data_IF_496027797401
#
_entry.id   IF_496027797401
#
_cell.length_a   1.000
_cell.length_b   1.000
_cell.length_c   1.000
_cell.angle_alpha   90.00
_cell.angle_beta   90.00
_cell.angle_gamma   90.00
#
_symmetry.space_group_name_H-M   'P 1'
#
loop_
_entity.id
_entity.type
_entity.pdbx_description
1 polymer ?
#
# COMPACT_ATOMS: atom_id res chain seq x y z
N UNK A 1 -0.32 -37.96 7.50
CA UNK A 1 0.10 -36.84 8.03
C UNK A 1 0.63 -35.88 6.83
N UNK A 2 0.58 -36.19 5.44
CA UNK A 2 1.15 -35.07 4.56
C UNK A 2 0.07 -33.83 4.51
N UNK A 3 -1.67 -34.70 4.98
CA UNK A 3 -3.16 -33.62 4.54
C UNK A 3 -2.93 -32.61 5.63
N UNK A 4 -2.51 -32.35 6.95
CA UNK A 4 -2.53 -31.91 7.60
C UNK A 4 -1.64 -30.25 7.51
N UNK A 5 -1.25 -30.59 6.65
CA UNK A 5 -0.18 -29.37 5.49
C UNK A 5 -0.91 -28.34 5.12
N UNK A 6 -1.69 -28.65 4.57
CA UNK A 6 -2.75 -28.14 3.66
C UNK A 6 -3.24 -26.96 4.56
N UNK A 7 -3.77 -26.84 5.59
CA UNK A 7 -4.26 -25.60 6.45
C UNK A 7 -3.07 -24.50 6.71
N UNK A 8 -1.66 -25.16 7.30
CA UNK A 8 -0.81 -23.71 7.14
C UNK A 8 -0.75 -23.52 6.23
N UNK A 9 -0.34 -24.21 4.89
CA UNK A 9 -0.08 -23.19 3.22
C UNK A 9 -1.09 -22.81 2.86
N UNK A 10 -2.73 -23.00 3.12
CA UNK A 10 -3.63 -22.27 2.67
C UNK A 10 -3.48 -21.02 3.41
N UNK A 11 -3.21 -20.79 4.73
CA UNK A 11 -3.17 -19.81 5.53
C UNK A 11 -2.03 -18.79 5.15
N UNK A 12 -0.88 -19.68 4.60
CA UNK A 12 0.48 -18.75 3.86
C UNK A 12 0.29 -18.22 3.01
N UNK A 13 -0.80 -19.28 2.16
CA UNK A 13 -1.12 -18.53 0.77
C UNK A 13 -2.27 -17.20 1.12
N UNK A 14 -2.94 -16.99 2.16
CA UNK A 14 -3.85 -15.89 2.14
C UNK A 14 -2.93 -14.82 2.48
N UNK A 15 -1.65 -15.01 3.56
CA UNK A 15 -1.33 -13.71 3.72
C UNK A 15 -0.54 -13.36 2.80
N UNK A 16 0.52 -13.74 1.81
CA UNK A 16 1.37 -13.86 0.65
C UNK A 16 0.00 -12.84 0.01
N UNK A 17 -0.68 -13.70 -0.62
CA UNK A 17 -1.97 -13.31 -1.57
C UNK A 17 -1.99 -11.92 -0.83
N UNK A 18 -2.73 -11.44 0.20
CA UNK A 18 -3.54 -10.11 1.16
C UNK A 18 -2.01 -9.07 0.88
N UNK A 19 -0.87 -9.49 1.66
CA UNK A 19 0.10 -8.51 1.28
C UNK A 19 0.54 -8.04 -0.04
N UNK A 20 0.94 -9.07 -0.72
CA UNK A 20 1.12 -9.11 -2.34
C UNK A 20 0.47 -8.30 -3.30
N UNK A 21 -1.46 -8.19 -3.41
CA UNK A 21 -2.61 -7.65 -3.50
C UNK A 21 -2.74 -6.41 -2.98
N UNK A 22 -2.55 -6.10 -1.81
CA UNK A 22 -2.36 -4.31 -1.10
C UNK A 22 -1.47 -3.91 -1.81
N UNK A 23 0.03 -4.54 -1.93
CA UNK A 23 1.03 -3.56 -1.99
C UNK A 23 0.87 -3.30 -3.37
N UNK A 24 0.43 -4.00 -4.65
CA UNK A 24 0.43 -3.88 -5.96
C UNK A 24 -0.48 -2.62 -6.09
N UNK A 25 -2.27 -2.73 -5.27
CA UNK A 25 -2.93 -1.57 -5.54
C UNK A 25 -2.21 -0.56 -4.77
N UNK A 26 -1.59 -0.38 -3.71
CA UNK A 26 -1.20 0.70 -3.25
C UNK A 26 0.20 1.66 -4.02
N UNK A 27 0.68 0.40 -5.11
CA UNK A 27 1.70 0.95 -5.80
C UNK A 27 0.93 1.29 -7.30
N UNK A 28 0.12 0.91 -7.80
CA UNK A 28 -0.54 1.22 -8.83
C UNK A 28 -1.66 2.36 -8.51
N UNK A 29 -2.02 2.66 -8.23
CA UNK A 29 -2.50 3.55 -7.52
C UNK A 29 -2.95 5.18 -8.78
N UNK A 30 -3.74 5.44 -9.16
CA UNK A 30 -4.14 6.68 -10.47
C UNK A 30 -3.27 7.57 -10.67
N UNK A 31 -3.34 8.03 -8.97
CA UNK A 31 -2.53 9.39 -8.38
C UNK A 31 -1.13 9.08 -8.99
N UNK A 32 -0.61 8.15 -9.24
CA UNK A 32 0.97 8.07 -9.56
C UNK A 32 1.16 8.54 -11.07
N UNK A 33 0.14 8.20 -11.92
CA UNK A 33 0.45 8.29 -13.57
C UNK A 33 0.96 7.48 -13.99
N UNK A 34 1.12 6.05 -13.44
CA UNK A 34 1.45 4.96 -14.09
C UNK A 34 0.89 4.74 -15.84
N UNK A 35 1.78 4.37 -16.44
CA UNK A 35 1.26 4.52 -18.37
C UNK A 35 1.17 2.89 -18.33
N UNK A 36 2.20 1.94 -17.63
CA UNK A 36 2.31 0.56 -18.35
C UNK A 36 1.06 0.03 -16.85
N UNK A 37 0.64 -0.47 -17.58
CA UNK A 37 -1.00 -1.16 -16.89
C UNK A 37 -0.24 -2.53 -16.02
N UNK A 38 -0.75 -2.96 -14.83
CA UNK A 38 -0.70 -3.53 -13.35
C UNK A 38 -1.24 -5.46 -13.68
N UNK A 39 -0.18 -5.99 -13.82
CA UNK A 39 -0.04 -7.66 -13.88
C UNK A 39 -0.75 -7.81 -12.46
N UNK A 40 -1.91 -7.75 -11.90
CA UNK A 40 -2.05 -8.46 -10.45
C UNK A 40 -1.72 -10.00 -10.59
N UNK A 41 -2.99 -10.49 -11.61
CA UNK A 41 -3.16 -12.27 -11.74
C UNK A 41 -1.30 -12.91 -11.75
N UNK A 42 -0.98 -12.33 -12.89
CA UNK A 42 0.61 -12.73 -13.70
C UNK A 42 1.80 -12.64 -12.46
N UNK A 43 1.49 -11.48 -11.66
CA UNK A 43 2.22 -11.36 -10.15
C UNK A 43 2.47 -12.11 -8.89
N UNK A 44 0.62 -12.40 -9.11
CA UNK A 44 0.37 -14.11 -7.85
C UNK A 44 0.79 -15.16 -8.44
N UNK A 45 0.73 -15.55 -9.91
CA UNK A 45 1.39 -16.95 -10.40
C UNK A 45 2.49 -17.16 -9.61
N UNK A 46 3.38 -15.85 -10.47
CA UNK A 46 4.76 -15.68 -10.39
C UNK A 46 5.28 -15.55 -8.86
N UNK A 47 4.37 -15.64 -7.76
CA UNK A 47 5.21 -15.61 -6.60
C UNK A 47 4.96 -16.81 -6.01
N UNK A 48 3.51 -17.37 -6.12
CA UNK A 48 3.29 -18.83 -5.74
C UNK A 48 3.95 -19.65 -6.49
N UNK A 49 4.59 -19.63 -7.38
CA UNK A 49 5.39 -20.53 -8.06
C UNK A 49 6.41 -20.85 -7.63
N UNK A 50 7.27 -19.57 -7.37
CA UNK A 50 8.42 -19.43 -6.98
C UNK A 50 8.51 -19.31 -5.02
N UNK A 51 7.82 -19.37 -4.80
CA UNK A 51 7.68 -20.02 -2.99
C UNK A 51 7.44 -21.43 -2.78
N UNK A 52 6.45 -21.85 -3.97
CA UNK A 52 6.58 -23.50 -4.44
C UNK A 52 8.19 -24.34 -4.69
N UNK A 53 9.09 -23.85 -5.27
CA UNK A 53 10.21 -23.72 -5.66
C UNK A 53 11.41 -23.46 -4.33
N UNK A 54 10.95 -22.28 -3.79
CA UNK A 54 11.64 -22.08 -2.76
C UNK A 54 11.56 -23.38 -1.36
N UNK A 55 10.37 -23.20 -1.46
CA UNK A 55 9.90 -24.60 -0.40
C UNK A 55 10.98 -26.16 -0.97
N UNK A 56 10.87 -26.49 -1.75
CA UNK A 56 11.55 -27.83 -2.42
C UNK A 56 13.01 -27.33 -2.35
N UNK A 57 13.33 -26.22 -2.20
CA UNK A 57 14.92 -26.15 -1.59
C UNK A 57 15.13 -25.52 -0.54
N UNK A 58 13.91 -25.72 0.73
CA UNK A 58 14.11 -25.41 1.93
C UNK A 58 14.66 -23.46 1.90
N UNK A 59 14.73 -22.69 1.10
CA UNK A 59 14.91 -21.40 1.59
C UNK A 59 13.25 -20.55 1.78
N UNK A 60 13.79 -19.86 2.09
CA UNK A 60 12.43 -19.24 3.13
C UNK A 60 11.38 -18.27 2.06
N UNK A 61 10.54 -18.61 1.71
CA UNK A 61 9.30 -17.62 0.79
C UNK A 61 9.45 -16.21 1.17
N UNK A 62 9.20 -15.69 -0.11
CA UNK A 62 9.61 -13.86 -0.30
C UNK A 62 7.63 -13.83 -0.60
N UNK A 63 7.48 -12.14 -0.37
CA UNK A 63 6.13 -11.69 -0.32
C UNK A 63 6.63 -10.43 -0.65
N UNK A 64 5.99 -10.07 -1.41
CA UNK A 64 6.15 -8.14 -2.10
C UNK A 64 6.03 -7.48 -0.41
N UNK A 65 7.09 -6.54 -0.58
CA UNK A 65 7.13 -5.50 0.75
C UNK A 65 6.92 -4.33 0.55
N UNK A 66 5.79 -3.59 1.01
CA UNK A 66 4.93 -2.41 1.00
C UNK A 66 5.81 -1.37 0.65
N UNK A 67 6.48 -1.07 2.28
CA UNK A 67 7.40 0.09 1.96
C UNK A 67 8.50 0.15 1.10
N UNK A 68 8.89 -1.02 0.47
CA UNK A 68 10.38 -1.06 0.00
C UNK A 68 9.50 -0.62 -1.59
N UNK A 69 8.09 -1.51 -1.73
CA UNK A 69 7.72 -1.19 -3.37
C UNK A 69 7.47 0.23 -3.79
N UNK A 70 7.08 0.64 -2.34
CA UNK A 70 6.71 2.49 -2.26
C UNK A 70 7.98 2.71 -2.31
N UNK A 71 8.65 3.14 -1.69
CA UNK A 71 10.36 3.82 -1.86
C UNK A 71 10.94 3.49 -2.97
N UNK A 72 10.86 2.07 -3.56
CA UNK A 72 11.35 1.91 -5.12
C UNK A 72 10.36 3.07 -6.05
N UNK A 73 9.08 2.92 -6.23
CA UNK A 73 8.60 3.76 -6.89
C UNK A 73 8.70 4.94 -6.71
N UNK A 74 9.26 5.62 -5.46
CA UNK A 74 8.89 7.00 -5.07
C UNK A 74 10.21 7.71 -5.94
N UNK A 75 11.67 6.57 -5.36
CA UNK A 75 13.00 6.64 -6.23
C UNK A 75 12.57 7.45 -7.54
N UNK A 76 11.53 6.29 -8.71
CA UNK A 76 11.23 6.18 -9.86
C UNK A 76 10.32 7.42 -10.07
N UNK A 77 9.84 8.25 -8.86
CA UNK A 77 8.79 9.06 -9.69
C UNK A 77 9.16 10.90 -9.40
N UNK A 78 9.03 11.42 -10.87
CA UNK A 78 9.52 12.95 -11.33
C UNK A 78 8.38 13.59 -10.58
N UNK A 79 8.73 14.84 -9.77
CA UNK A 79 7.69 15.91 -9.28
C UNK A 79 8.29 16.89 -10.33
N UNK A 80 7.27 17.98 -10.17
CA UNK A 80 7.25 18.94 -11.22
C UNK A 80 7.95 20.20 -10.43
N UNK A 81 8.47 20.81 -10.88
CA UNK A 81 9.06 22.37 -10.44
C UNK A 81 8.52 23.29 -10.02
N UNK A 82 6.64 23.35 -9.98
CA UNK A 82 5.84 24.29 -10.21
C UNK A 82 6.05 24.88 -8.45
N UNK A 83 5.71 26.08 -8.00
CA UNK A 83 4.78 26.00 -6.41
C UNK A 83 4.40 25.35 -5.92
N UNK A 84 3.55 24.36 -6.41
CA UNK A 84 2.93 23.01 -5.81
C UNK A 84 3.54 21.74 -6.62
N UNK A 85 4.61 20.93 -6.11
CA UNK A 85 5.20 20.08 -6.48
C UNK A 85 4.11 18.62 -7.03
N UNK A 86 3.60 18.64 -7.91
CA UNK A 86 2.89 17.74 -8.65
C UNK A 86 3.87 16.35 -9.01
N UNK A 87 3.06 15.28 -9.16
CA UNK A 87 3.52 14.08 -9.82
C UNK A 87 3.09 14.07 -11.29
N UNK A 88 4.11 14.39 -11.38
CA UNK A 88 4.36 14.46 -12.94
C UNK A 88 4.30 12.67 -14.24
N UNK A 89 5.21 12.23 -13.62
CA UNK A 89 5.39 11.03 -14.30
C UNK A 89 5.95 10.08 -13.29
N UNK A 90 5.82 8.77 -13.24
CA UNK A 90 6.80 7.58 -13.01
C UNK A 90 7.60 6.76 -14.02
N UNK A 91 9.16 6.61 -13.64
CA UNK A 91 9.99 6.67 -14.65
C UNK A 91 9.32 4.58 -14.45
N UNK A 92 9.33 4.06 -15.40
CA UNK A 92 8.57 2.77 -15.06
C UNK A 92 9.62 1.71 -16.09
N UNK A 93 11.00 1.04 -14.97
CA UNK A 93 11.79 0.38 -15.44
C UNK A 93 12.03 -1.12 -15.15
N UNK A 94 12.26 -1.98 -15.50
CA UNK A 94 12.64 -2.88 -15.50
C UNK A 94 13.86 -3.71 -14.81
N UNK A 95 14.94 -2.61 -15.10
CA UNK A 95 16.68 -2.97 -15.26
C UNK A 95 17.01 -2.58 -13.59
N UNK A 96 16.53 -1.55 -12.25
CA UNK A 96 16.50 -1.22 -11.49
C UNK A 96 16.44 -2.63 -10.43
N UNK A 97 14.95 -3.15 -10.67
CA UNK A 97 14.86 -4.26 -10.04
C UNK A 97 15.75 -5.43 -9.49
N UNK A 98 15.91 -5.90 -10.86
CA UNK A 98 17.19 -7.21 -11.51
C UNK A 98 18.93 -6.43 -11.12
N UNK A 99 18.93 -5.36 -11.03
CA UNK A 99 19.89 -5.06 -10.96
C UNK A 99 19.95 -4.92 -8.91
N UNK A 100 19.39 -4.68 -8.46
CA UNK A 100 19.07 -4.31 -6.50
C UNK A 100 19.38 -6.30 -6.50
N UNK A 101 18.66 -6.85 -7.54
CA UNK A 101 18.18 -8.33 -6.89
C UNK A 101 19.88 -8.91 -7.38
N UNK A 102 20.36 -8.55 -8.02
CA UNK A 102 22.15 -9.12 -8.57
C UNK A 102 22.86 -8.87 -7.42
N UNK A 103 22.83 -7.34 -7.07
CA UNK A 103 23.79 -6.92 -5.84
C UNK A 103 23.27 -7.65 -4.42
N UNK A 104 22.12 -7.92 -3.99
CA UNK A 104 21.86 -8.54 -3.14
C UNK A 104 22.62 -10.08 -2.94
N UNK A 105 22.83 -10.78 -4.44
CA UNK A 105 23.13 -12.34 -4.53
C UNK A 105 24.53 -11.58 -4.30
N UNK A 106 25.09 -10.88 -4.99
CA UNK A 106 26.44 -10.62 -5.00
C UNK A 106 27.39 -9.96 -3.64
N UNK A 107 26.14 -9.94 -3.05
CA UNK A 107 26.65 -8.66 -1.31
C UNK A 107 27.46 -9.49 -0.44
N UNK A 108 27.63 -11.10 -0.64
CA UNK A 108 28.40 -12.03 0.26
C UNK A 108 29.81 -11.98 -0.07
N UNK A 109 29.78 -11.54 -1.16
CA UNK A 109 31.40 -11.12 -1.84
C UNK A 109 31.52 -9.80 -1.11
N UNK A 110 31.05 -8.75 -0.88
CA UNK A 110 31.16 -7.19 -0.82
C UNK A 110 31.18 -7.65 0.81
N UNK A 111 30.90 -7.93 1.69
CA UNK A 111 31.16 -8.08 3.18
C UNK A 111 32.15 -7.53 3.64
N UNK A 112 33.84 -7.07 3.35
CA UNK A 112 34.81 -6.24 3.53
C UNK A 112 33.83 -4.74 3.24
N UNK A 113 33.28 -4.51 2.55
CA UNK A 113 32.92 -3.42 2.26
C UNK A 113 31.32 -3.00 2.94
N UNK A 114 30.60 -4.05 3.26
CA UNK A 114 29.36 -3.91 3.79
C UNK A 114 29.62 -4.13 5.48
N UNK A 115 30.87 -4.13 6.04
CA UNK A 115 30.73 -4.00 7.36
C UNK A 115 31.70 -2.46 7.88
N UNK A 116 31.71 -1.97 6.92
CA UNK A 116 32.40 -0.61 7.04
C UNK A 116 31.02 0.79 7.10
N UNK A 117 29.80 0.04 6.89
CA UNK A 117 28.46 0.87 7.18
C UNK A 117 28.10 0.76 8.53
N UNK A 118 28.18 1.92 9.25
CA UNK A 118 27.71 2.03 10.41
C UNK A 118 26.19 1.37 10.63
N UNK A 119 25.33 0.32 11.67
CA UNK A 119 24.05 -0.09 11.86
C UNK A 119 23.55 1.52 12.04
N UNK A 120 24.22 2.41 12.88
CA UNK A 120 23.13 3.46 12.82
C UNK A 120 22.65 4.26 11.87
N UNK A 121 23.75 4.12 10.94
CA UNK A 121 22.84 4.71 9.08
C UNK A 121 21.89 4.72 8.76
N UNK A 122 21.71 2.39 8.42
CA UNK A 122 21.00 1.99 8.38
C UNK A 122 19.55 2.58 9.12
N UNK A 123 19.51 2.76 10.28
CA UNK A 123 18.18 2.76 11.06
C UNK A 123 17.51 4.30 10.56
N UNK A 124 19.16 5.48 10.29
CA UNK A 124 18.59 6.42 9.74
C UNK A 124 17.68 6.48 8.47
N UNK A 125 17.98 5.50 7.00
CA UNK A 125 17.66 5.42 6.41
C UNK A 125 16.01 4.91 6.73
N UNK A 126 15.93 4.09 7.31
CA UNK A 126 15.04 3.07 7.34
C UNK A 126 13.49 3.85 8.28
N UNK A 127 14.29 4.93 9.20
CA UNK A 127 13.27 6.21 9.29
C UNK A 127 12.58 6.87 8.41
N UNK A 128 13.54 7.54 7.08
CA UNK A 128 13.52 8.11 6.08
C UNK A 128 12.43 7.20 4.92
N UNK A 129 12.32 6.41 4.65
CA UNK A 129 11.51 5.18 4.06
C UNK A 129 10.42 5.33 4.81
N UNK A 130 10.31 5.12 6.17
CA UNK A 130 8.70 5.00 7.07
C UNK A 130 8.22 6.15 6.88
N UNK A 131 8.95 7.48 7.55
CA UNK A 131 8.57 9.06 7.59
C UNK A 131 7.54 9.41 5.57
N UNK A 132 8.81 8.83 4.63
CA UNK A 132 8.37 9.21 3.03
C UNK A 132 7.30 8.28 2.29
N UNK A 133 7.07 7.18 3.19
CA UNK A 133 5.73 6.10 2.95
C UNK A 133 4.36 6.66 3.92
N UNK A 134 4.32 7.35 4.33
CA UNK A 134 3.11 7.92 4.60
C UNK A 134 3.05 9.03 3.57
N UNK A 135 3.27 9.49 2.95
CA UNK A 135 3.27 10.72 2.11
C UNK A 135 2.53 10.22 0.75
N UNK A 136 1.10 10.68 0.83
CA UNK A 136 0.24 10.39 -0.27
C UNK A 136 -0.83 9.21 0.46
N UNK A 137 -0.71 8.97 2.23
CA UNK A 137 -2.16 8.44 2.39
C UNK A 137 -2.59 9.33 3.10
N UNK A 138 -3.98 9.02 2.20
CA UNK A 138 -5.35 10.16 3.15
C UNK A 138 -5.59 10.09 4.11
N UNK A 139 -5.31 8.91 4.70
CA UNK A 139 -5.95 9.00 6.26
C UNK A 139 -4.84 9.51 6.83
N UNK A 140 -3.31 9.95 6.64
CA UNK A 140 -2.85 10.25 7.37
C UNK A 140 -2.92 11.89 7.53
N UNK A 141 -2.94 12.33 6.17
CA UNK A 141 -3.45 13.60 5.78
C UNK A 141 -4.97 14.24 6.61
N UNK A 142 -5.56 13.34 6.73
CA UNK A 142 -6.67 13.80 7.61
C UNK A 142 -6.32 13.75 8.86
N UNK A 143 -5.57 12.90 9.39
CA UNK A 143 -5.09 12.64 10.79
C UNK A 143 -4.13 13.92 11.05
N UNK A 144 -3.80 14.51 10.12
CA UNK A 144 -2.23 16.05 10.17
C UNK A 144 -3.85 16.90 10.54
N UNK A 145 -5.33 17.03 9.68
CA UNK A 145 -6.35 17.86 9.75
C UNK A 145 -6.92 18.09 11.08
N UNK A 146 -6.97 16.91 11.77
CA UNK A 146 -7.15 16.63 13.35
C UNK A 146 -7.00 18.00 13.99
N UNK A 147 -5.57 18.16 13.70
CA UNK A 147 -4.96 19.12 15.02
C UNK A 147 -4.51 20.91 14.12
N UNK A 148 -4.85 20.65 12.94
CA UNK A 148 -5.05 21.81 11.76
C UNK A 148 -6.40 22.69 12.09
N UNK A 149 -6.32 23.87 12.35
CA UNK A 149 -7.19 24.57 12.22
C UNK A 149 -7.96 24.82 11.33
N UNK A 150 -9.34 24.64 11.19
CA UNK A 150 -10.05 25.56 9.68
C UNK A 150 -9.91 25.79 9.01
N UNK A 151 -8.67 27.26 9.47
CA UNK A 151 -8.61 28.37 8.45
C UNK A 151 -7.33 27.93 7.38
N UNK A 152 -6.73 26.77 7.51
CA UNK A 152 -6.03 25.92 6.96
C UNK A 152 -6.21 25.45 6.10
N UNK A 153 -7.77 24.76 6.44
CA UNK A 153 -7.71 23.45 4.95
C UNK A 153 -7.63 23.36 3.89
N UNK A 154 -6.98 22.43 3.46
CA UNK A 154 -6.77 22.27 1.72
C UNK A 154 -8.07 22.01 0.83
N UNK A 155 -7.81 23.05 -0.47
CA UNK A 155 -9.00 22.78 -1.17
C UNK A 155 -9.79 21.57 -1.81
N UNK A 156 -9.28 20.49 -1.09
CA UNK A 156 -9.60 19.41 -0.99
C UNK A 156 -11.05 18.53 -1.03
N UNK A 157 -11.49 17.88 -2.25
CA UNK A 157 -13.21 17.51 -1.47
C UNK A 157 -13.51 16.94 -0.39
N UNK A 158 -12.58 16.04 0.04
CA UNK A 158 -12.80 15.75 1.67
C UNK A 158 -13.14 17.24 2.85
N UNK A 159 -12.48 17.83 2.20
CA UNK A 159 -12.48 19.22 3.60
C UNK A 159 -12.74 19.84 3.14
N UNK A 160 -13.91 20.30 1.69
CA UNK A 160 -14.84 21.67 1.15
C UNK A 160 -15.80 21.08 1.58
N UNK A 161 -16.40 19.65 1.07
CA UNK A 161 -17.82 19.42 1.06
C UNK A 161 -18.49 18.42 2.09
N UNK A 162 -17.65 18.05 2.73
CA UNK A 162 -17.71 17.22 4.52
C UNK A 162 -17.72 18.14 5.69
N UNK A 163 -19.02 18.13 6.67
CA UNK A 163 -18.71 18.56 7.54
C UNK A 163 -17.63 18.21 8.47
N UNK A 164 -17.06 19.41 9.05
CA UNK A 164 -15.73 18.92 9.49
C UNK A 164 -15.83 17.33 10.47
N UNK A 165 -17.02 17.68 11.38
CA UNK A 165 -17.03 17.01 12.76
C UNK A 165 -17.20 15.51 11.67
N UNK A 166 -17.80 15.28 10.90
CA UNK A 166 -18.02 14.31 10.59
C UNK A 166 -16.96 13.70 9.70
N UNK A 167 -16.07 14.48 9.56
CA UNK A 167 -14.74 13.92 9.09
C UNK A 167 -13.50 13.60 9.67
N UNK A 168 -13.70 14.21 11.01
CA UNK A 168 -12.83 13.72 12.24
C UNK A 168 -13.46 12.76 13.17
N UNK A 169 -14.70 12.17 13.16
CA UNK A 169 -15.14 11.09 13.45
C UNK A 169 -15.47 10.23 12.48
N UNK A 170 -15.09 9.87 10.72
CA UNK A 170 -14.21 9.16 10.12
C UNK A 170 -13.01 8.50 10.42
N UNK A 171 -12.11 9.77 10.43
CA UNK A 171 -10.54 9.45 10.88
C UNK A 171 -10.71 9.01 12.90
N UNK A 172 -11.35 8.74 13.47
CA UNK A 172 -11.35 8.02 14.62
C UNK A 172 -11.39 7.18 14.69
N UNK A 173 -12.52 6.58 14.04
CA UNK A 173 -13.17 5.03 13.57
C UNK A 173 -12.00 4.45 12.87
N UNK A 174 -11.74 5.22 11.90
CA UNK A 174 -9.87 4.46 11.38
C UNK A 174 -8.84 4.08 12.11
N UNK A 175 -8.44 5.09 13.08
CA UNK A 175 -7.64 5.18 14.19
C UNK A 175 -8.07 3.74 15.18
N UNK A 176 -9.43 3.66 15.62
CA UNK A 176 -9.67 2.77 16.28
C UNK A 176 -9.49 1.52 15.53
N UNK A 177 -9.96 1.06 14.25
CA UNK A 177 -9.29 0.13 13.49
C UNK A 177 -8.03 0.39 13.09
N UNK A 178 -7.20 1.10 13.10
CA UNK A 178 -5.39 1.03 13.37
C UNK A 178 -5.33 0.31 14.78
N UNK A 179 -5.77 0.72 15.58
CA UNK A 179 -4.99 0.17 17.12
C UNK A 179 -6.10 -1.38 17.22
N UNK A 180 -6.86 -1.53 16.62
CA UNK A 180 -7.12 -3.03 16.90
C UNK A 180 -6.17 -3.87 16.15
N UNK A 181 -5.54 -3.54 14.52
CA UNK A 181 -4.86 -4.25 13.86
C UNK A 181 -3.61 -4.23 14.45
N UNK A 182 -2.03 -2.99 15.19
CA UNK A 182 -1.48 -3.10 16.37
C UNK A 182 -2.09 -3.99 17.41
N UNK A 183 -2.85 -4.29 17.99
CA UNK A 183 -2.95 -5.22 19.04
C UNK A 183 -2.88 -6.44 18.51
N UNK A 184 -3.49 -7.29 17.55
CA UNK A 184 -3.31 -7.96 16.61
C UNK A 184 -2.44 -8.60 16.52
N UNK A 185 -1.54 -7.39 15.60
CA UNK A 185 -0.29 -7.69 15.50
C UNK A 185 1.19 -7.77 16.14
N UNK A 186 0.75 -7.31 17.47
CA UNK A 186 1.63 -7.54 18.99
C UNK A 186 1.39 -8.81 19.34
N UNK A 187 0.12 -9.05 19.20
CA UNK A 187 -0.23 -10.77 19.93
C UNK A 187 0.81 -11.82 19.55
N UNK A 188 0.49 -12.77 19.94
CA UNK A 188 0.91 -14.55 19.06
C UNK A 188 -0.24 -14.56 18.01
N UNK A 189 -1.36 -13.70 17.67
CA UNK A 189 -2.43 -14.02 16.89
C UNK A 189 -2.13 -13.32 15.21
N UNK A 190 -0.92 -12.81 14.99
CA UNK A 190 -0.42 -11.80 14.34
C UNK A 190 -0.76 -12.91 12.73
N UNK A 191 -0.71 -14.01 12.84
CA UNK A 191 -1.45 -15.06 11.67
C UNK A 191 -2.85 -14.56 11.34
N UNK A 192 -3.68 -13.96 12.30
CA UNK A 192 -5.05 -13.76 11.67
C UNK A 192 -5.06 -12.28 11.58
N UNK A 193 -3.87 -11.64 11.44
CA UNK A 193 -4.02 -9.96 10.69
C UNK A 193 -4.80 -10.06 9.68
N UNK A 194 -4.54 -10.77 8.46
CA UNK A 194 -5.20 -10.26 6.99
C UNK A 194 -7.01 -10.99 6.98
N UNK A 195 -7.60 -11.79 7.73
CA UNK A 195 -8.65 -11.79 8.51
C UNK A 195 -9.19 -10.65 8.92
N UNK A 196 -8.39 -10.09 9.71
CA UNK A 196 -9.02 -8.93 10.61
C UNK A 196 -9.25 -7.95 9.65
N UNK A 197 -7.91 -7.04 8.61
CA UNK A 197 -8.13 -6.45 7.69
C UNK A 197 -9.40 -7.18 6.97
N UNK A 198 -9.50 -7.69 6.11
CA UNK A 198 -10.73 -7.97 5.42
C UNK A 198 -12.42 -7.86 6.35
N UNK A 199 -12.08 -7.89 7.52
CA UNK A 199 -13.17 -7.71 8.44
C UNK A 199 -13.53 -6.13 8.43
N UNK A 200 -12.20 -5.45 7.89
CA UNK A 200 -12.95 -3.48 8.07
C UNK A 200 -13.72 -3.40 6.72
N UNK A 201 -13.61 -4.10 5.54
CA UNK A 201 -14.35 -4.16 4.63
C UNK A 201 -16.16 -4.27 5.14
N UNK A 202 -16.47 -5.43 5.77
CA UNK A 202 -18.21 -5.20 5.75
C UNK A 202 -18.13 -4.15 6.95
N UNK A 203 -16.91 -3.68 7.69
CA UNK A 203 -17.49 -2.47 8.58
C UNK A 203 -17.74 -1.35 7.93
N UNK A 204 -16.51 -0.66 6.67
CA UNK A 204 -17.11 -0.12 6.17
C UNK A 204 -18.75 0.32 5.37
N UNK A 205 -18.62 -0.77 4.77
CA UNK A 205 -20.53 -1.33 4.50
C UNK A 205 -21.25 -0.84 5.41
N UNK A 206 -21.25 -1.31 6.37
CA UNK A 206 -22.00 -0.80 7.86
C UNK A 206 -22.26 0.80 7.98
N UNK A 207 -20.92 1.34 7.74
CA UNK A 207 -20.68 2.90 8.06
C UNK A 207 -21.62 3.06 7.06
N UNK A 208 -21.96 3.09 5.64
CA UNK A 208 -22.15 3.42 4.32
C UNK A 208 -23.56 3.00 4.85
N UNK A 209 -24.33 4.37 4.59
CA UNK A 209 -26.11 4.39 5.15
C UNK A 209 -26.34 4.48 6.51
N UNK A 210 -25.94 4.32 7.39
CA UNK A 210 -26.52 4.39 8.99
C UNK A 210 -25.85 5.69 9.29
N UNK A 211 -24.40 5.95 9.36
CA UNK A 211 -23.54 7.25 9.96
C UNK A 211 -23.25 8.30 8.69
N UNK A 212 -22.96 7.86 7.65
CA UNK A 212 -22.17 8.73 6.78
C UNK A 212 -23.20 8.38 5.34
N UNK A 213 -23.42 9.88 4.70
CA UNK A 213 -24.46 9.90 3.68
C UNK A 213 -23.46 9.24 2.22
N UNK A 214 -23.84 8.73 1.35
CA UNK A 214 -23.30 7.69 0.05
C UNK A 214 -22.07 8.95 -0.36
N UNK A 215 -22.66 10.27 -0.59
CA UNK A 215 -22.14 10.97 -1.07
C UNK A 215 -21.30 11.59 0.04
N UNK A 216 -20.71 11.81 1.27
CA UNK A 216 -20.07 11.66 2.00
C UNK A 216 -18.64 10.52 2.25
N UNK A 217 -19.26 9.75 2.07
CA UNK A 217 -18.23 8.35 1.86
C UNK A 217 -17.60 8.54 0.81
N UNK A 218 -18.29 8.74 -0.68
CA UNK A 218 -17.43 9.07 -1.75
C UNK A 218 -16.39 9.99 -1.73
N UNK A 219 -16.59 11.09 -1.11
CA UNK A 219 -15.97 12.15 -0.83
C UNK A 219 -14.23 11.71 0.27
N UNK A 220 -15.11 10.94 1.15
CA UNK A 220 -14.10 10.19 2.28
C UNK A 220 -13.19 9.27 1.42
N UNK A 221 -13.69 8.80 0.73
CA UNK A 221 -12.50 7.40 0.29
C UNK A 221 -12.85 7.75 -1.80
N UNK A 222 -12.98 8.59 -2.28
CA UNK A 222 -12.27 8.70 -3.74
C UNK A 222 -11.08 8.20 -3.61
N UNK A 223 -10.89 7.36 -4.50
CA UNK A 223 -9.53 6.74 -4.41
C UNK A 223 -8.73 8.10 -5.67
N UNK A 224 -9.45 8.90 -6.76
CA UNK A 224 -8.99 10.19 -7.23
C UNK A 224 -9.23 11.38 -6.25
N UNK A 225 -7.81 11.83 -6.29
CA UNK A 225 -7.83 13.94 -6.05
C UNK A 225 -9.38 14.60 -6.70
N UNK A 226 -9.60 13.92 -7.60
CA UNK A 226 -11.38 14.60 -8.34
C UNK A 226 -12.04 13.48 -7.97
N UNK A 227 -12.74 13.55 -7.39
CA UNK A 227 -14.26 12.87 -7.10
C UNK A 227 -14.72 12.96 -8.47
N UNK A 228 -14.92 11.81 -9.15
CA UNK A 228 -15.97 11.77 -9.96
C UNK A 228 -17.37 11.69 -9.95
N UNK A 229 -18.33 12.17 -10.13
CA UNK A 229 -19.40 11.99 -9.78
C UNK A 229 -20.67 10.93 -10.34
N UNK A 230 -19.73 10.92 -12.16
CA UNK A 230 -20.36 10.01 -13.10
C UNK A 230 -19.77 8.64 -12.71
N UNK A 231 -20.52 7.66 -12.58
CA UNK A 231 -20.49 6.64 -12.60
C UNK A 231 -20.11 6.36 -13.91
N UNK A 232 -18.98 6.39 -14.66
CA UNK A 232 -18.91 5.49 -16.26
C UNK A 232 -19.18 3.84 -16.29
N UNK A 233 -20.22 2.96 -16.75
CA UNK A 233 -20.58 1.80 -16.68
C UNK A 233 -19.21 0.91 -17.18
N UNK A 234 -18.55 0.57 -16.37
CA UNK A 234 -17.49 -0.86 -16.73
C UNK A 234 -16.32 -0.52 -16.39
N UNK A 235 -15.50 0.92 -16.11
CA UNK A 235 -14.19 1.08 -16.38
C UNK A 235 -13.39 0.25 -14.99
N UNK A 236 -13.05 -0.90 -15.35
CA UNK A 236 -12.63 -1.74 -14.11
C UNK A 236 -10.99 -1.31 -14.29
N UNK A 237 -10.03 -1.54 -13.45
CA UNK A 237 -8.89 -0.93 -13.17
C UNK A 237 -7.53 -2.00 -14.90
N UNK A 238 -8.55 -2.66 -15.00
CA UNK A 238 -8.18 -3.70 -16.56
C UNK A 238 -8.18 -3.22 -17.61
N UNK A 239 -9.11 -1.82 -17.86
CA UNK A 239 -8.90 -0.98 -18.86
C UNK A 239 -8.09 -0.12 -19.39
N UNK A 240 -7.43 -0.04 -18.37
CA UNK A 240 -6.23 0.82 -18.87
C UNK A 240 -4.99 -0.05 -19.34
N UNK A 241 -5.19 -0.90 -19.81
CA UNK A 241 -3.94 -2.07 -20.55
C UNK A 241 -4.27 -1.77 -21.78
N UNK A 242 -3.12 -1.10 -22.66
CA UNK A 242 -3.58 -1.47 -23.92
C UNK A 242 -3.16 -2.59 -24.36
N UNK A 243 -4.24 -3.79 -24.70
CA UNK A 243 -3.99 -5.06 -24.81
C UNK A 243 -3.12 -4.88 -26.15
N UNK A 244 -2.38 -5.43 -26.56
CA UNK A 244 -1.45 -5.34 -28.10
C UNK A 244 -2.45 -5.97 -29.39
#
# INVERSE_FOLDING_TARGET
>A
MMGACCVPALLVFILIFLESQITTLIVSKPERKMVKGSGFHFDLLLLVTMGGISSIFGVPWLSAATVRSVTHANALTVMSKGPKPEIEKVIEQRISGILVAILVGVSIYMEPILKMIPMTALFGIFLYMGITSLSGIQMWDRMLLLITPKKYHPSDAYATRVSTMRMHLFTLIQLVCLAILWVVKISPFSLALPFVLILTIPLRMFMTGRVFSVMEMKCLDADDAKVKFEEEPGQDMYDESPLP
#
